data_IF_620496182870
#
_entry.id   IF_620496182870
#
_cell.length_a   1.000
_cell.length_b   1.000
_cell.length_c   1.000
_cell.angle_alpha   90.00
_cell.angle_beta   90.00
_cell.angle_gamma   90.00
#
_symmetry.space_group_name_H-M   'P 1'
#
loop_
_entity.id
_entity.type
_entity.pdbx_description
1 polymer ?
#
# COMPACT_ATOMS: atom_id res chain seq x y z
N UNK A 1 -1.45 23.26 -24.65
CA UNK A 1 -0.54 22.97 -23.54
C UNK A 1 -0.81 23.62 -21.74
N UNK A 2 -0.96 22.82 -21.24
CA UNK A 2 -1.18 23.37 -19.37
C UNK A 2 0.00 23.68 -18.99
N UNK A 3 0.46 25.45 -18.72
CA UNK A 3 1.61 25.60 -17.93
C UNK A 3 1.21 26.13 -16.49
N UNK A 4 1.79 25.62 -15.81
CA UNK A 4 1.63 26.21 -14.14
C UNK A 4 -0.01 26.17 -13.37
N UNK A 5 0.10 25.02 -13.30
CA UNK A 5 -1.10 24.22 -12.91
C UNK A 5 -0.75 23.96 -11.84
N UNK A 6 -1.86 24.80 -10.72
CA UNK A 6 -1.42 24.47 -9.03
C UNK A 6 -2.99 24.19 -8.58
N UNK A 7 -3.03 23.06 -8.34
CA UNK A 7 -4.23 22.74 -8.48
C UNK A 7 -4.43 22.78 -6.76
N UNK A 8 -4.04 22.80 -6.02
CA UNK A 8 -3.90 23.29 -4.43
C UNK A 8 -4.99 24.62 -4.47
N UNK A 9 -4.13 25.55 -5.08
CA UNK A 9 -4.70 27.23 -5.33
C UNK A 9 -6.08 27.26 -6.23
N UNK A 10 -6.39 26.35 -6.97
CA UNK A 10 -8.28 25.98 -7.64
C UNK A 10 -8.87 25.29 -6.81
N UNK A 11 -8.49 24.08 -6.60
CA UNK A 11 -9.81 23.19 -5.30
C UNK A 11 -9.68 23.40 -4.18
N UNK A 12 -8.63 23.51 -3.27
CA UNK A 12 -7.88 23.72 -1.91
C UNK A 12 -7.86 22.60 -1.30
N UNK A 13 -7.95 22.26 -0.26
CA UNK A 13 -7.54 21.04 0.26
C UNK A 13 -9.27 20.24 0.37
N UNK A 14 -8.46 18.68 -0.70
CA UNK A 14 -9.44 18.00 -0.20
C UNK A 14 -10.75 18.13 -1.99
N UNK A 15 -10.53 19.38 -1.99
CA UNK A 15 -11.44 19.39 -3.44
C UNK A 15 -10.82 19.01 -4.29
N UNK A 16 -11.94 18.59 -5.73
CA UNK A 16 -11.90 17.82 -7.06
C UNK A 16 -11.44 19.18 -8.18
N UNK A 17 -10.74 18.65 -8.64
CA UNK A 17 -10.15 19.41 -9.79
C UNK A 17 -10.34 18.96 -11.40
N UNK A 18 -11.30 19.86 -11.70
CA UNK A 18 -11.70 18.98 -13.28
C UNK A 18 -10.88 19.87 -14.57
N UNK A 19 -10.52 19.16 -15.34
CA UNK A 19 -10.21 20.40 -16.25
C UNK A 19 -10.67 19.85 -17.89
N UNK A 20 -11.15 19.96 -19.01
CA UNK A 20 -11.82 20.03 -20.44
C UNK A 20 -10.46 20.54 -20.94
N UNK A 21 -9.90 19.94 -21.67
CA UNK A 21 -8.96 19.97 -23.03
C UNK A 21 -9.24 19.28 -24.28
N UNK A 22 -9.13 19.95 -25.11
CA UNK A 22 -8.80 19.54 -26.36
C UNK A 22 -8.00 18.97 -27.14
N UNK A 23 -7.96 17.98 -27.63
CA UNK A 23 -6.66 16.72 -27.76
C UNK A 23 -6.30 16.28 -28.98
N UNK A 24 -5.82 16.39 -30.34
CA UNK A 24 -6.02 15.32 -31.63
C UNK A 24 -5.12 14.05 -31.12
N UNK A 25 -6.26 13.16 -31.96
CA UNK A 25 -5.49 11.77 -31.59
C UNK A 25 -4.43 11.17 -33.26
N UNK A 26 -3.24 10.94 -32.65
CA UNK A 26 -1.97 10.62 -33.46
C UNK A 26 -1.89 9.13 -33.22
N UNK A 27 -2.28 8.84 -34.91
CA UNK A 27 -2.51 7.21 -35.33
C UNK A 27 -3.26 6.91 -34.48
N UNK A 28 -4.80 6.87 -33.74
CA UNK A 28 -5.20 6.28 -32.18
C UNK A 28 -4.77 6.71 -31.13
N UNK A 29 -3.94 6.80 -30.87
CA UNK A 29 -3.52 7.20 -29.38
C UNK A 29 -3.16 8.83 -29.11
N UNK A 30 -3.70 8.63 -27.59
CA UNK A 30 -3.61 10.43 -26.84
C UNK A 30 -2.81 10.21 -25.69
N UNK A 31 -1.40 10.91 -26.27
CA UNK A 31 -0.50 10.86 -24.93
C UNK A 31 -0.18 11.70 -23.91
N UNK A 32 -0.42 11.51 -22.54
CA UNK A 32 -0.71 12.42 -21.64
C UNK A 32 0.90 12.40 -21.19
N UNK A 33 1.30 13.89 -21.07
CA UNK A 33 2.61 13.85 -20.49
C UNK A 33 2.89 14.74 -19.52
N UNK A 34 3.52 15.01 -18.66
CA UNK A 34 3.90 15.59 -17.30
C UNK A 34 5.63 15.76 -17.64
N UNK A 35 5.78 16.81 -18.18
CA UNK A 35 7.33 17.26 -18.84
C UNK A 35 8.12 17.81 -17.70
N UNK A 36 7.23 18.60 -16.75
CA UNK A 36 8.00 19.08 -15.61
C UNK A 36 6.67 18.76 -13.95
N UNK A 37 7.03 18.24 -13.36
CA UNK A 37 6.40 18.41 -11.76
C UNK A 37 7.15 19.26 -11.14
N UNK A 38 6.82 20.67 -10.52
CA UNK A 38 7.70 22.00 -10.25
C UNK A 38 7.41 21.38 -8.60
N UNK A 39 6.17 20.90 -7.72
CA UNK A 39 5.75 20.39 -6.45
C UNK A 39 5.06 19.29 -5.82
N UNK A 40 5.05 18.42 -5.22
CA UNK A 40 4.30 17.51 -5.02
C UNK A 40 4.40 16.46 -6.05
N UNK A 41 3.21 15.71 -6.78
CA UNK A 41 3.25 15.10 -7.61
C UNK A 41 1.88 15.21 -8.51
N UNK A 42 2.03 14.76 -10.03
CA UNK A 42 1.27 14.41 -11.23
C UNK A 42 0.46 13.47 -10.52
N UNK A 43 -0.88 13.69 -10.24
CA UNK A 43 -1.90 12.85 -10.15
C UNK A 43 -3.36 12.87 -10.96
N UNK A 44 -3.65 11.62 -11.77
CA UNK A 44 -4.80 11.79 -12.50
C UNK A 44 -5.64 10.68 -11.92
N UNK A 45 -6.44 10.97 -11.50
CA UNK A 45 -7.68 9.85 -10.74
C UNK A 45 -8.76 9.63 -11.76
N UNK A 46 -9.22 10.52 -13.00
CA UNK A 46 -9.98 9.98 -13.79
C UNK A 46 -9.79 10.58 -15.44
N UNK A 47 -10.23 10.19 -16.49
CA UNK A 47 -10.14 10.30 -17.97
C UNK A 47 -11.38 9.76 -18.27
N UNK A 48 -11.79 11.05 -19.18
CA UNK A 48 -12.83 11.13 -19.69
C UNK A 48 -12.92 11.25 -21.52
N UNK A 49 -13.09 10.52 -22.12
CA UNK A 49 -12.74 10.98 -23.69
C UNK A 49 -14.33 10.45 -24.03
N UNK A 50 -14.21 11.47 -25.15
CA UNK A 50 -15.51 12.17 -26.10
C UNK A 50 -15.29 12.76 -27.13
N UNK A 51 -15.79 12.38 -28.46
CA UNK A 51 -15.12 13.11 -29.61
C UNK A 51 -16.11 14.96 -29.82
N UNK A 52 -15.30 15.88 -29.90
CA UNK A 52 -15.96 17.01 -29.88
C UNK A 52 -17.02 17.43 -30.60
N UNK A 53 -18.59 17.73 -29.53
CA UNK A 53 -19.54 17.88 -29.77
C UNK A 53 -20.24 17.02 -28.99
N UNK A 54 -19.84 15.66 -28.93
CA UNK A 54 -20.82 15.15 -27.75
C UNK A 54 -20.65 15.45 -26.47
N UNK A 55 -19.63 15.91 -25.60
CA UNK A 55 -19.46 16.50 -24.49
C UNK A 55 -20.51 17.19 -23.76
N UNK A 56 -20.74 18.23 -24.80
CA UNK A 56 -22.32 18.57 -24.55
C UNK A 56 -23.47 17.94 -24.24
N UNK A 57 -23.45 16.89 -24.35
CA UNK A 57 -24.93 16.48 -24.34
C UNK A 57 -24.72 15.40 -23.68
N UNK A 58 -24.24 15.29 -22.53
CA UNK A 58 -24.22 14.27 -21.47
C UNK A 58 -24.37 15.26 -20.31
N UNK A 59 -25.30 15.05 -19.64
CA UNK A 59 -25.26 16.08 -18.42
C UNK A 59 -24.54 15.80 -17.35
N UNK A 60 -23.25 16.64 -16.95
CA UNK A 60 -22.22 16.35 -15.98
C UNK A 60 -23.17 16.22 -14.72
N UNK A 61 -22.80 15.47 -14.48
CA UNK A 61 -23.30 14.69 -13.19
C UNK A 61 -22.26 15.95 -12.26
N UNK A 62 -23.11 16.80 -11.17
CA UNK A 62 -22.94 17.95 -10.64
C UNK A 62 -21.55 17.33 -9.75
N UNK A 63 -20.58 18.32 -9.96
CA UNK A 63 -19.01 18.32 -8.86
C UNK A 63 -19.77 17.93 -7.64
N UNK A 64 -19.64 16.65 -6.64
CA UNK A 64 -20.22 16.52 -5.15
C UNK A 64 -19.01 17.12 -4.45
N UNK A 65 -19.46 18.47 -4.10
CA UNK A 65 -17.93 18.65 -2.80
C UNK A 65 -17.99 17.30 -1.85
N UNK A 66 -16.68 16.84 -1.57
CA UNK A 66 -15.95 15.55 -1.15
C UNK A 66 -16.63 15.98 0.30
N UNK A 67 -16.98 17.16 0.78
CA UNK A 67 -17.81 17.58 1.95
C UNK A 67 -19.55 16.74 1.93
N UNK A 68 -19.82 16.66 0.53
CA UNK A 68 -21.39 16.80 0.54
C UNK A 68 -21.68 15.12 0.60
N UNK A 69 -20.34 14.16 0.11
CA UNK A 69 -20.39 12.68 -0.35
C UNK A 69 -19.81 11.83 1.01
N UNK A 70 -19.09 12.87 2.11
CA UNK A 70 -18.15 11.80 2.93
C UNK A 70 -18.56 12.34 4.67
N UNK A 71 -20.01 12.75 4.61
CA UNK A 71 -19.59 12.80 5.85
C UNK A 71 -20.29 11.86 6.65
N UNK A 72 -19.95 11.14 7.08
CA UNK A 72 -19.81 9.82 8.01
C UNK A 72 -21.30 9.76 8.38
N UNK A 73 -21.01 10.94 9.30
CA UNK A 73 -22.11 11.54 10.33
C UNK A 73 -23.45 12.24 9.85
N UNK A 74 -23.22 11.90 8.57
CA UNK A 74 -25.02 12.24 7.80
C UNK A 74 -25.44 11.42 7.01
N UNK A 75 -24.47 10.14 7.10
CA UNK A 75 -25.64 8.67 6.34
C UNK A 75 -26.37 8.24 7.37
N UNK A 76 -27.49 8.80 8.02
CA UNK A 76 -28.17 7.97 8.76
C UNK A 76 -28.08 6.28 8.32
N UNK A 77 -28.14 5.92 9.22
CA UNK A 77 -27.88 3.85 9.13
C UNK A 77 -29.41 3.74 8.53
N UNK A 78 -30.46 4.40 8.59
CA UNK A 78 -31.93 4.50 7.80
C UNK A 78 -31.76 4.54 6.00
N UNK A 79 -31.18 5.65 5.99
CA UNK A 79 -30.59 5.67 4.66
C UNK A 79 -29.67 4.30 3.98
N UNK A 80 -29.21 4.22 4.60
CA UNK A 80 -28.45 3.02 4.29
C UNK A 80 -29.21 1.50 3.92
N UNK A 81 -30.45 1.35 4.68
CA UNK A 81 -31.28 -0.17 4.99
C UNK A 81 -32.68 -0.02 3.70
N UNK A 82 -32.28 1.71 3.11
CA UNK A 82 -33.07 1.39 2.09
C UNK A 82 -32.59 2.10 0.76
N UNK A 83 -31.20 1.33 0.47
CA UNK A 83 -30.96 1.40 -0.74
C UNK A 83 -30.64 -0.04 -1.22
N UNK A 84 -31.18 0.22 -2.40
CA UNK A 84 -31.76 -1.22 -3.11
C UNK A 84 -30.21 -2.18 -2.67
N UNK A 85 -30.36 -3.45 -2.36
CA UNK A 85 -28.89 -4.29 -2.34
C UNK A 85 -27.99 -4.13 -3.34
N UNK A 86 -29.18 -4.23 -4.83
CA UNK A 86 -27.96 -3.89 -6.08
C UNK A 86 -27.01 -2.76 -6.33
N UNK A 87 -27.30 -1.65 -5.43
CA UNK A 87 -26.77 -0.24 -5.61
C UNK A 87 -25.78 -0.41 -4.42
N UNK A 88 -25.78 -1.60 -2.97
CA UNK A 88 -24.73 -1.18 -2.35
C UNK A 88 -23.43 -1.78 -3.29
N UNK A 89 -22.42 -1.22 -3.11
CA UNK A 89 -21.25 -1.80 -3.63
C UNK A 89 -21.08 -2.91 -2.37
N UNK A 90 -21.02 -4.32 -4.10
CA UNK A 90 -20.61 -5.20 -3.15
C UNK A 90 -19.24 -4.94 -2.70
N UNK A 91 -19.19 -5.47 -1.06
CA UNK A 91 -18.06 -5.62 -0.58
C UNK A 91 -16.96 -6.29 -0.94
N UNK A 92 -16.38 -6.14 -2.00
CA UNK A 92 -15.52 -6.55 -2.68
C UNK A 92 -14.83 -5.75 -2.58
N UNK A 93 -14.43 -5.05 -2.37
CA UNK A 93 -13.43 -3.85 -1.51
C UNK A 93 -12.56 -4.52 -0.16
N UNK A 94 -13.11 -5.61 0.15
CA UNK A 94 -12.30 -6.28 1.14
C UNK A 94 -10.81 -6.44 0.10
N UNK A 95 -10.23 -5.10 0.57
CA UNK A 95 -8.64 -5.28 -0.02
C UNK A 95 -8.24 -6.68 0.66
N UNK A 96 -8.40 -7.82 -0.13
CA UNK A 96 -7.57 -8.92 -0.01
C UNK A 96 -6.32 -8.66 0.69
N UNK A 97 -5.86 -9.37 1.66
CA UNK A 97 -4.97 -9.65 2.18
C UNK A 97 -4.13 -10.57 1.84
N UNK A 98 -3.55 -10.23 1.21
CA UNK A 98 -2.36 -11.82 0.97
C UNK A 98 -1.56 -11.76 2.08
N UNK A 99 -0.97 -13.00 2.56
CA UNK A 99 -0.08 -13.49 3.37
C UNK A 99 0.91 -14.04 2.84
N UNK A 100 2.17 -14.10 3.30
CA UNK A 100 3.53 -14.13 3.13
C UNK A 100 4.14 -15.08 4.13
N UNK A 101 3.65 -16.33 3.99
CA UNK A 101 4.52 -17.07 4.81
C UNK A 101 6.20 -17.29 5.62
N UNK A 102 6.56 -17.36 6.66
CA UNK A 102 7.74 -16.88 6.82
C UNK A 102 8.45 -18.31 6.35
N UNK A 103 7.57 -19.56 6.17
CA UNK A 103 8.60 -20.70 5.86
C UNK A 103 8.52 -20.91 4.42
N UNK A 104 8.50 -19.95 3.53
CA UNK A 104 8.46 -20.23 1.98
C UNK A 104 9.11 -18.86 1.99
N UNK A 105 9.57 -18.18 2.99
CA UNK A 105 10.54 -17.14 2.35
C UNK A 105 12.43 -17.86 2.48
N UNK A 106 13.13 -16.38 1.70
CA UNK A 106 14.14 -17.27 1.38
C UNK A 106 14.68 -16.70 2.95
N UNK A 107 15.50 -17.48 3.95
CA UNK A 107 16.17 -17.39 5.09
C UNK A 107 17.42 -17.09 5.04
N UNK A 108 18.72 -16.49 5.90
CA UNK A 108 19.95 -16.75 5.85
C UNK A 108 20.24 -16.02 7.67
N UNK A 109 21.18 -16.86 8.06
CA UNK A 109 21.40 -16.51 9.48
C UNK A 109 21.42 -18.38 10.24
N UNK A 110 21.37 -18.28 11.24
CA UNK A 110 20.92 -19.50 12.24
C UNK A 110 20.08 -19.61 12.83
N UNK A 111 18.69 -20.37 12.31
CA UNK A 111 17.43 -20.43 12.46
C UNK A 111 16.67 -21.92 12.06
N UNK A 112 15.87 -22.31 12.63
CA UNK A 112 14.90 -23.47 12.69
C UNK A 112 13.71 -23.04 12.04
N UNK A 113 12.59 -23.77 11.62
CA UNK A 113 11.74 -23.76 11.50
C UNK A 113 10.98 -24.51 12.69
N UNK A 114 9.95 -23.94 13.11
CA UNK A 114 9.31 -24.37 14.07
C UNK A 114 7.80 -24.33 14.48
N UNK A 115 6.81 -25.52 15.34
CA UNK A 115 5.37 -24.79 15.40
C UNK A 115 5.77 -24.69 16.85
N UNK A 116 4.58 -23.59 17.07
CA UNK A 116 4.80 -22.69 18.42
C UNK A 116 3.06 -22.70 18.70
N UNK A 117 2.58 -23.16 19.20
CA UNK A 117 1.07 -22.59 19.85
C UNK A 117 -0.06 -22.34 18.37
N UNK A 118 0.23 -23.54 17.42
CA UNK A 118 -0.28 -23.92 16.43
C UNK A 118 0.05 -22.86 15.10
N UNK A 119 1.47 -22.24 15.70
CA UNK A 119 1.71 -21.48 14.22
C UNK A 119 3.17 -21.90 14.14
N UNK A 120 3.27 -22.26 12.65
CA UNK A 120 4.66 -22.41 11.95
C UNK A 120 5.18 -21.37 12.15
N UNK A 121 6.57 -21.01 12.12
CA UNK A 121 7.53 -20.17 12.36
C UNK A 121 8.95 -20.52 12.06
N UNK A 122 9.54 -19.33 11.60
CA UNK A 122 10.84 -19.27 11.66
C UNK A 122 11.72 -18.27 13.00
N UNK A 123 12.31 -19.17 13.97
CA UNK A 123 12.77 -18.83 14.96
C UNK A 123 14.64 -18.80 14.90
N UNK A 124 14.87 -17.46 15.20
CA UNK A 124 16.07 -16.97 14.97
C UNK A 124 16.79 -17.82 16.39
N UNK A 125 18.38 -18.21 15.91
CA UNK A 125 19.03 -18.79 17.05
C UNK A 125 20.43 -17.11 17.02
N UNK A 126 21.40 -17.70 18.21
CA UNK A 126 22.89 -17.03 18.35
C UNK A 126 23.28 -17.13 16.78
N UNK A 127 23.50 -16.25 16.33
CA UNK A 127 24.52 -16.18 14.65
C UNK A 127 25.70 -15.10 14.95
N UNK A 128 26.90 -15.45 14.47
CA UNK A 128 28.17 -14.25 14.21
C UNK A 128 28.11 -13.22 13.04
N UNK A 129 27.34 -13.93 11.88
CA UNK A 129 26.63 -13.20 10.26
C UNK A 129 25.26 -12.15 10.69
N UNK A 130 24.88 -11.10 9.98
CA UNK A 130 23.56 -10.88 9.73
C UNK A 130 22.67 -11.82 9.45
N UNK A 131 21.47 -11.69 10.13
CA UNK A 131 20.33 -12.33 9.66
C UNK A 131 19.33 -11.73 9.05
N UNK A 132 18.93 -12.22 8.12
CA UNK A 132 18.03 -12.23 7.59
C UNK A 132 16.47 -13.13 6.59
N UNK A 133 15.11 -12.17 6.97
CA UNK A 133 14.76 -12.62 5.89
C UNK A 133 13.94 -12.52 4.73
N UNK A 134 13.53 -12.87 3.48
CA UNK A 134 13.37 -12.23 2.52
C UNK A 134 12.27 -12.66 1.91
N UNK A 135 10.97 -11.93 1.69
CA UNK A 135 9.92 -12.09 1.02
C UNK A 135 10.17 -11.71 -0.51
N UNK A 136 9.50 -12.83 -1.19
CA UNK A 136 9.21 -11.93 -2.74
C UNK A 136 7.49 -11.72 -2.40
N UNK A 137 7.45 -10.70 -3.21
CA UNK A 137 5.74 -10.30 -2.68
C UNK A 137 5.40 -9.82 -3.95
N UNK A 138 4.27 -9.58 -4.39
CA UNK A 138 3.65 -9.58 -5.36
C UNK A 138 2.57 -8.44 -5.18
N UNK A 139 2.77 -7.18 -5.74
CA UNK A 139 1.41 -6.27 -5.99
C UNK A 139 0.76 -5.67 -7.15
N UNK A 140 -0.89 -6.04 -6.47
CA UNK A 140 -1.51 -5.91 -7.68
C UNK A 140 -2.05 -4.50 -8.37
N UNK A 141 -1.51 -3.50 -7.24
CA UNK A 141 -2.47 -2.25 -7.78
C UNK A 141 -1.49 -1.09 -7.49
N UNK A 142 -1.01 0.14 -7.62
CA UNK A 142 -0.56 1.40 -7.15
C UNK A 142 -1.29 1.92 -5.87
N UNK A 143 -0.52 1.43 -4.87
CA UNK A 143 -1.15 1.99 -3.48
C UNK A 143 0.03 2.22 -2.56
N UNK A 144 -0.07 2.58 -1.60
CA UNK A 144 0.57 2.42 0.14
C UNK A 144 -0.28 1.68 0.32
N UNK A 145 0.85 0.76 1.05
CA UNK A 145 0.40 -1.13 1.63
C UNK A 145 0.92 -0.99 2.69
N UNK A 146 -0.34 -1.26 3.82
CA UNK A 146 0.35 -1.85 5.14
C UNK A 146 0.59 -2.85 4.94
N UNK A 147 1.76 -2.94 5.72
CA UNK A 147 2.63 -4.36 6.35
C UNK A 147 2.26 -4.95 8.27
N UNK A 148 1.86 -5.81 8.08
CA UNK A 148 1.68 -6.74 9.65
C UNK A 148 2.18 -7.58 9.53
N UNK A 149 3.14 -7.59 10.35
CA UNK A 149 4.09 -8.64 10.55
C UNK A 149 4.13 -9.30 11.99
N UNK A 150 3.55 -11.00 12.08
CA UNK A 150 3.30 -11.76 13.10
C UNK A 150 4.51 -12.23 13.63
N UNK A 151 5.03 -11.96 14.89
CA UNK A 151 6.16 -11.86 15.28
C UNK A 151 6.15 -12.39 16.72
N UNK A 152 7.15 -12.97 17.48
CA UNK A 152 7.56 -12.94 18.86
C UNK A 152 8.86 -12.58 18.82
N UNK A 153 9.09 -12.18 20.04
CA UNK A 153 10.58 -11.26 20.56
C UNK A 153 10.69 -11.88 21.93
N UNK A 154 11.26 -13.19 22.37
CA UNK A 154 11.66 -13.59 23.48
C UNK A 154 12.30 -12.95 23.97
N UNK A 155 13.95 -11.53 23.73
CA UNK A 155 14.73 -10.81 24.50
C UNK A 155 13.56 -9.60 25.29
N UNK A 156 14.59 -9.62 26.52
CA UNK A 156 13.89 -8.77 26.91
C UNK A 156 13.76 -7.52 26.68
N UNK A 157 14.51 -7.02 25.92
CA UNK A 157 14.22 -5.33 24.97
C UNK A 157 13.57 -5.14 23.50
N UNK A 158 13.14 -4.60 23.24
CA UNK A 158 13.38 -3.98 21.81
C UNK A 158 13.93 -4.65 20.45
N UNK A 159 13.67 -5.17 19.83
CA UNK A 159 14.67 -5.73 18.48
C UNK A 159 14.53 -4.58 17.50
N UNK A 160 15.64 -3.58 17.02
CA UNK A 160 15.86 -3.13 15.79
C UNK A 160 16.12 -4.14 14.83
N UNK A 161 15.01 -3.74 14.01
CA UNK A 161 15.09 -4.78 12.63
C UNK A 161 15.25 -3.85 11.58
N UNK A 162 15.80 -4.15 10.67
CA UNK A 162 15.98 -3.28 9.15
C UNK A 162 14.74 -3.61 8.50
N UNK A 163 13.95 -3.00 7.80
CA UNK A 163 12.73 -2.98 6.85
C UNK A 163 13.23 -2.39 5.49
N UNK A 164 13.59 -3.03 4.49
CA UNK A 164 13.73 -3.06 3.13
C UNK A 164 12.70 -3.58 2.28
N UNK A 165 12.26 -2.35 1.45
CA UNK A 165 11.27 -2.82 0.01
C UNK A 165 11.81 -2.64 -0.94
N UNK A 166 12.24 -3.66 -2.07
CA UNK A 166 13.41 -3.57 -3.00
C UNK A 166 12.68 -3.90 -4.42
N UNK A 167 12.48 -2.89 -5.25
CA UNK A 167 11.93 -3.39 -6.81
C UNK A 167 12.79 -4.49 -7.55
N UNK A 168 12.04 -4.88 -8.72
CA UNK A 168 13.10 -5.82 -9.41
C UNK A 168 14.75 -5.28 -10.14
N UNK A 169 14.09 -4.30 -10.22
CA UNK A 169 15.69 -3.32 -10.11
C UNK A 169 16.84 -3.18 -9.64
N UNK A 170 16.47 -3.68 -8.23
CA UNK A 170 16.94 -3.48 -7.09
C UNK A 170 17.03 -2.20 -6.63
N UNK A 171 16.34 -1.02 -6.89
CA UNK A 171 16.30 0.28 -6.25
C UNK A 171 15.24 0.50 -4.91
N UNK A 172 15.87 0.54 -4.13
CA UNK A 172 15.44 0.77 -2.74
C UNK A 172 14.44 1.74 -2.59
N UNK A 173 13.06 1.37 -2.21
CA UNK A 173 11.57 2.24 -2.26
C UNK A 173 11.45 2.06 -0.42
N UNK A 174 11.90 1.38 0.21
CA UNK A 174 11.77 2.08 1.52
C UNK A 174 13.02 1.40 2.14
N UNK A 175 13.37 2.06 3.46
CA UNK A 175 14.70 1.69 4.42
C UNK A 175 14.39 2.12 5.70
N UNK A 176 13.93 1.41 6.56
CA UNK A 176 13.69 2.09 7.89
C UNK A 176 13.65 0.98 8.79
N UNK A 177 14.00 1.37 9.91
CA UNK A 177 13.96 0.32 11.28
C UNK A 177 12.89 0.36 12.07
N UNK A 178 12.41 -1.19 12.12
CA UNK A 178 10.98 -0.98 13.30
C UNK A 178 11.73 -1.78 14.63
N UNK A 179 10.99 -1.86 15.64
CA UNK A 179 11.27 -2.40 16.90
C UNK A 179 10.38 -3.17 17.21
N UNK A 180 10.91 -3.94 17.28
CA UNK A 180 10.04 -5.08 17.76
C UNK A 180 9.92 -5.26 19.41
N UNK A 181 8.47 -5.14 20.19
CA UNK A 181 8.75 -5.09 21.37
C UNK A 181 9.21 -6.06 22.10
N UNK A 182 9.42 -6.55 22.83
CA UNK A 182 9.36 -7.97 24.05
C UNK A 182 7.86 -8.46 23.72
N UNK A 183 7.92 -9.99 23.67
CA UNK A 183 6.71 -10.52 23.52
C UNK A 183 6.85 -11.84 24.16
N UNK A 184 7.28 -12.04 25.61
CA UNK A 184 7.33 -13.39 25.86
C UNK A 184 6.33 -14.54 25.97
N UNK A 185 6.69 -15.54 24.93
CA UNK A 185 6.38 -16.18 24.80
C UNK A 185 5.26 -16.27 23.69
N UNK A 186 4.74 -15.07 23.37
CA UNK A 186 3.09 -14.86 22.50
C UNK A 186 3.34 -14.25 20.85
N UNK A 187 2.90 -14.68 20.67
CA UNK A 187 2.76 -13.81 19.17
C UNK A 187 1.85 -13.15 18.84
N UNK A 188 2.64 -11.85 18.51
CA UNK A 188 2.16 -10.05 18.33
C UNK A 188 2.02 -10.14 17.13
N UNK A 189 1.40 -9.01 16.62
CA UNK A 189 1.71 -7.99 15.57
C UNK A 189 1.90 -6.96 15.23
N UNK A 190 2.95 -6.09 14.95
CA UNK A 190 3.36 -5.07 14.10
C UNK A 190 3.29 -4.69 12.92
N UNK A 191 2.28 -3.24 13.04
CA UNK A 191 2.05 -2.74 11.66
C UNK A 191 2.69 -1.63 11.24
N UNK A 192 2.93 -1.40 10.36
CA UNK A 192 3.36 -0.03 9.26
C UNK A 192 3.00 -0.29 7.93
N UNK A 193 3.44 1.10 6.90
CA UNK A 193 3.34 0.79 5.87
C UNK A 193 4.52 0.89 5.16
N UNK A 194 4.23 0.70 3.52
CA UNK A 194 4.98 0.92 2.88
C UNK A 194 6.10 2.76 2.69
N UNK A 195 4.98 3.47 3.50
CA UNK A 195 5.18 4.92 3.54
C UNK A 195 5.06 5.49 2.00
N UNK A 196 5.56 5.14 0.62
CA UNK A 196 5.14 5.47 -0.72
C UNK A 196 4.24 4.74 -1.09
N UNK A 197 4.09 5.56 -2.32
CA UNK A 197 2.96 4.38 -3.29
C UNK A 197 4.07 3.54 -4.12
N UNK A 198 3.37 2.26 -4.20
CA UNK A 198 4.32 1.21 -4.45
C UNK A 198 3.19 0.85 -5.75
N UNK A 199 3.92 0.82 -6.74
CA UNK A 199 3.64 0.14 -8.22
C UNK A 199 2.76 -1.61 -8.43
N UNK A 200 1.77 -1.54 -9.01
CA UNK A 200 2.10 -3.02 -8.85
C UNK A 200 3.13 -3.57 -9.91
N UNK A 201 3.57 -4.85 -9.19
CA UNK A 201 4.99 -5.47 -9.69
C UNK A 201 5.15 -6.21 -8.41
N UNK A 202 6.30 -7.05 -9.30
CA UNK A 202 7.25 -8.02 -8.15
C UNK A 202 8.15 -7.36 -7.17
N UNK A 203 8.46 -7.30 -6.11
CA UNK A 203 9.45 -6.50 -4.93
C UNK A 203 9.84 -7.55 -4.10
N UNK A 204 11.18 -7.15 -3.59
CA UNK A 204 12.12 -7.97 -2.03
C UNK A 204 11.17 -7.56 -1.11
N UNK A 205 10.47 -7.82 0.36
CA UNK A 205 10.72 -7.46 0.99
C UNK A 205 11.67 -7.75 2.28
N UNK A 206 12.54 -7.43 2.74
CA UNK A 206 13.58 -7.68 3.79
C UNK A 206 13.50 -7.33 5.20
N UNK A 207 13.28 -8.10 5.91
CA UNK A 207 14.12 -7.78 7.27
C UNK A 207 14.96 -8.43 7.95
N UNK A 208 16.21 -7.86 7.98
CA UNK A 208 17.10 -7.83 8.46
C UNK A 208 18.03 -7.06 9.88
N UNK A 209 18.96 -7.74 10.69
CA UNK A 209 19.81 -7.46 11.60
C UNK A 209 20.99 -7.88 11.56
N UNK A 210 21.71 -6.99 12.63
CA UNK A 210 23.20 -8.08 12.83
C UNK A 210 22.90 -9.17 13.60
N UNK A 211 21.83 -9.43 14.62
CA UNK A 211 21.33 -10.59 15.18
C UNK A 211 19.89 -10.01 15.32
N UNK A 212 19.59 -11.75 14.61
CA UNK A 212 18.12 -12.09 15.22
C UNK A 212 17.58 -13.05 16.60
N UNK A 213 19.02 -13.14 17.56
CA UNK A 213 18.76 -14.05 18.25
C UNK A 213 17.74 -13.99 19.41
N UNK A 214 16.94 -14.88 19.50
CA UNK A 214 15.34 -14.69 19.94
C UNK A 214 13.72 -14.18 19.64
N UNK A 215 14.45 -14.02 18.27
CA UNK A 215 13.19 -13.59 17.33
C UNK A 215 12.30 -14.39 16.66
N UNK A 216 10.99 -14.23 16.46
CA UNK A 216 10.37 -15.30 15.92
C UNK A 216 9.41 -14.76 15.01
N UNK A 217 9.43 -14.99 13.57
CA UNK A 217 8.20 -14.71 12.37
C UNK A 217 7.70 -15.47 11.98
N UNK A 218 5.98 -15.51 11.93
CA UNK A 218 5.47 -16.60 11.45
C UNK A 218 4.91 -16.05 9.43
N UNK A 219 4.79 -14.42 9.56
CA UNK A 219 4.96 -13.75 8.09
C UNK A 219 4.20 -12.47 7.82
N UNK A 220 4.19 -11.86 6.91
CA UNK A 220 3.85 -11.02 6.55
C UNK A 220 2.65 -11.06 5.76
N UNK A 221 1.53 -9.85 6.26
CA UNK A 221 0.14 -9.63 5.80
C UNK A 221 0.22 -8.45 5.15
N UNK A 222 0.44 -8.15 3.85
CA UNK A 222 0.05 -7.07 2.93
C UNK A 222 -1.17 -6.80 2.65
N UNK A 223 -1.41 -6.06 2.76
CA UNK A 223 -3.16 -5.12 2.58
C UNK A 223 -3.30 -3.70 1.69
#
# INVERSE_FOLDING_TARGET
MIDNLDIWAKSGHDGAFRRVVEAEAVNGELLIDFPEVKSGQAIICAIAIAKKGEVEKRPMLPLVKASDVFSWSAMDADTLVKMPKEMLPEDKNTRSVVKYQAEEALVKGNFEKREYKKETGIFFGKSKKESCIIWEVNTGLAQVYALRFKFMNSNKQPLPVRLQFIDAKGVVLKDDWLRFAPTPGKWRMLSTTTGTFINAGHYKLILSADSLDGFAIDGVEIQ
#
